data_IF_670212034233
#
_entry.id   IF_670212034233
#
_cell.length_a   1.000
_cell.length_b   1.000
_cell.length_c   1.000
_cell.angle_alpha   90.00
_cell.angle_beta   90.00
_cell.angle_gamma   90.00
#
_symmetry.space_group_name_H-M   'P 1'
#
loop_
_entity.id
_entity.type
_entity.pdbx_description
1 polymer ?
#
# COMPACT_ATOMS: atom_id res chain seq x y z
N UNK A 1 11.24 3.67 11.22
CA UNK A 1 10.33 3.21 10.06
C UNK A 1 9.08 2.47 10.37
N UNK A 2 7.83 2.97 10.92
CA UNK A 2 6.98 2.04 11.39
C UNK A 2 6.03 2.89 10.10
N UNK A 3 6.06 2.60 9.30
CA UNK A 3 5.06 2.47 8.28
C UNK A 3 3.86 2.25 8.60
N UNK A 4 3.07 3.21 9.09
CA UNK A 4 1.60 2.78 9.09
C UNK A 4 0.93 1.18 9.48
N UNK A 5 -0.12 1.31 10.99
CA UNK A 5 -0.66 0.39 11.04
C UNK A 5 -1.55 -0.77 9.97
N UNK A 6 -1.60 0.20 8.67
CA UNK A 6 -2.59 -0.22 8.16
C UNK A 6 -1.61 -1.04 6.74
N UNK A 7 -0.53 -0.66 6.47
CA UNK A 7 0.49 -1.85 5.34
C UNK A 7 0.73 -2.84 5.94
N UNK A 8 0.50 -3.43 5.21
CA UNK A 8 1.38 -5.36 5.29
C UNK A 8 2.24 -5.37 4.28
N UNK A 9 2.76 -4.69 2.90
CA UNK A 9 3.62 -5.06 2.67
C UNK A 9 4.08 -3.78 1.48
N UNK A 10 5.51 -3.24 1.46
CA UNK A 10 5.85 -2.35 0.69
C UNK A 10 6.75 -2.86 0.00
N UNK A 11 7.25 -2.76 -1.52
CA UNK A 11 8.56 -3.02 -2.13
C UNK A 11 8.93 -2.19 -3.15
N UNK A 12 9.62 -1.51 -3.22
CA UNK A 12 10.54 -1.60 -4.08
C UNK A 12 10.86 -2.10 -5.63
N UNK A 13 10.70 -1.11 -6.58
CA UNK A 13 10.04 -1.61 -7.70
C UNK A 13 10.79 -0.52 -8.67
N UNK A 14 11.27 -1.09 -9.94
CA UNK A 14 11.66 -0.18 -11.10
C UNK A 14 10.13 -0.21 -11.72
N UNK A 15 10.09 1.34 -12.52
CA UNK A 15 9.32 1.54 -13.25
C UNK A 15 8.71 2.57 -13.50
N UNK A 16 7.39 3.17 -13.44
CA UNK A 16 7.03 4.62 -13.25
C UNK A 16 6.92 4.62 -11.82
N UNK A 17 6.70 4.01 -11.19
CA UNK A 17 6.77 3.98 -9.55
C UNK A 17 8.00 3.38 -9.23
N UNK A 18 8.42 4.26 -8.01
CA UNK A 18 9.79 3.87 -7.33
C UNK A 18 9.21 2.67 -5.98
N UNK A 19 7.80 2.27 -5.88
CA UNK A 19 7.28 1.60 -4.46
C UNK A 19 6.19 1.30 -5.06
N UNK A 20 5.67 0.20 -4.65
CA UNK A 20 4.00 -0.36 -4.82
C UNK A 20 4.12 -0.86 -2.94
N UNK A 21 2.51 -0.71 -2.39
CA UNK A 21 2.78 -0.43 -0.78
C UNK A 21 1.29 -0.94 -1.33
N UNK A 22 1.00 -2.32 0.23
CA UNK A 22 -0.26 -3.04 -0.04
C UNK A 22 -0.81 -2.61 1.36
N UNK A 23 -1.92 -1.96 1.42
CA UNK A 23 -2.30 -1.23 3.02
C UNK A 23 -4.23 -2.23 3.20
N UNK A 24 -4.81 -2.75 3.82
CA UNK A 24 -5.74 -2.86 4.28
C UNK A 24 -6.31 -1.75 5.37
N UNK A 25 -7.90 -1.20 5.05
CA UNK A 25 -8.61 0.08 4.86
C UNK A 25 -9.51 -0.69 6.45
N UNK A 26 -10.12 -0.07 6.70
CA UNK A 26 -12.12 -0.09 7.65
C UNK A 26 -12.82 0.35 6.38
N UNK A 27 -12.94 1.22 6.27
CA UNK A 27 -13.19 2.26 5.68
C UNK A 27 -12.49 3.34 4.72
N UNK A 28 -13.72 3.89 3.30
CA UNK A 28 -12.82 4.79 2.64
C UNK A 28 -12.46 6.32 3.46
N UNK A 29 -12.80 6.21 4.42
CA UNK A 29 -12.59 7.41 5.22
C UNK A 29 -11.02 7.33 5.93
N UNK A 30 -10.72 5.88 6.13
CA UNK A 30 -9.60 5.62 6.46
C UNK A 30 -8.59 5.79 5.48
N UNK A 31 -8.69 5.32 4.49
CA UNK A 31 -8.22 5.47 3.41
C UNK A 31 -7.86 6.68 2.38
N UNK A 32 -8.70 7.89 2.80
CA UNK A 32 -8.34 9.17 2.24
C UNK A 32 -7.59 9.79 3.27
N UNK A 33 -7.68 9.45 4.25
CA UNK A 33 -6.73 10.26 5.78
C UNK A 33 -5.56 9.73 5.05
N UNK A 34 -4.98 7.95 4.87
CA UNK A 34 -3.86 7.19 4.99
C UNK A 34 -3.15 8.00 3.39
N UNK A 35 -4.05 8.25 2.33
CA UNK A 35 -3.35 9.15 0.78
C UNK A 35 -2.88 10.15 1.42
N UNK A 36 -3.93 10.96 2.08
CA UNK A 36 -3.41 12.62 2.12
C UNK A 36 -2.62 12.86 3.59
N UNK A 37 -2.40 11.80 4.11
CA UNK A 37 -0.60 11.55 4.93
C UNK A 37 0.34 11.73 4.10
N UNK A 38 0.33 10.54 2.98
CA UNK A 38 1.39 9.93 1.83
C UNK A 38 1.52 10.89 1.53
N UNK A 39 0.69 12.14 0.63
CA UNK A 39 0.53 13.38 -0.12
C UNK A 39 1.72 14.29 0.63
N UNK A 40 2.10 14.45 2.03
CA UNK A 40 2.33 15.10 2.75
C UNK A 40 3.86 14.91 3.00
N UNK A 41 4.32 13.78 2.62
CA UNK A 41 5.66 13.37 3.01
C UNK A 41 6.57 14.23 2.21
N UNK A 42 7.54 14.43 2.25
CA UNK A 42 8.43 15.37 1.46
C UNK A 42 8.90 14.57 -0.11
N UNK A 43 9.13 13.29 0.16
CA UNK A 43 9.55 12.39 -0.56
C UNK A 43 8.51 11.81 -1.18
N UNK A 44 7.36 11.82 -1.46
CA UNK A 44 6.52 11.17 -1.93
C UNK A 44 5.69 12.85 -3.27
N UNK A 45 6.05 12.02 -4.79
CA UNK A 45 5.97 13.12 -5.26
C UNK A 45 4.42 12.83 -5.85
N UNK A 46 3.95 11.46 -6.05
CA UNK A 46 2.79 11.33 -6.65
C UNK A 46 2.45 9.84 -6.19
N UNK A 47 1.13 10.06 -5.77
CA UNK A 47 0.42 8.20 -5.57
C UNK A 47 -0.62 7.67 -6.74
N UNK A 48 -0.27 6.70 -6.98
CA UNK A 48 -1.42 6.38 -7.69
C UNK A 48 -1.82 5.02 -7.18
N UNK A 49 -3.42 4.94 -6.76
CA UNK A 49 -4.44 3.91 -5.75
C UNK A 49 -5.14 3.32 -6.72
N UNK A 50 -5.21 1.68 -6.47
CA UNK A 50 -5.93 0.70 -6.84
C UNK A 50 -6.15 0.04 -5.92
N UNK A 51 -8.00 0.30 -6.17
CA UNK A 51 -8.92 -0.49 -4.56
C UNK A 51 -9.34 -1.87 -5.38
N UNK A 52 -8.64 -3.06 -4.52
CA UNK A 52 -9.22 -4.13 -4.65
C UNK A 52 -10.60 -4.74 -4.51
N UNK A 53 -11.10 -4.83 -5.46
CA UNK A 53 -12.60 -5.01 -5.43
C UNK A 53 -13.34 -6.54 -5.25
N UNK A 54 -11.97 -7.32 -5.35
CA UNK A 54 -12.17 -8.54 -4.90
C UNK A 54 -10.89 -9.85 -5.59
N UNK A 55 -10.66 -10.19 -3.82
CA UNK A 55 -9.62 -10.84 -3.71
C UNK A 55 -9.90 -12.69 -4.28
N UNK A 56 -8.97 -12.92 -5.25
CA UNK A 56 -8.95 -14.03 -6.18
C UNK A 56 -8.42 -15.04 -5.06
N UNK A 57 -7.14 -14.67 -4.93
CA UNK A 57 -5.76 -15.85 -3.56
C UNK A 57 -4.94 -14.52 -3.11
N UNK A 58 -5.21 -14.47 -1.68
CA UNK A 58 -3.97 -13.66 -1.02
C UNK A 58 -3.89 -14.95 0.32
N UNK A 59 -2.93 -14.87 0.31
CA UNK A 59 -1.91 -16.13 1.07
C UNK A 59 -0.66 -15.16 2.17
N UNK A 60 -0.77 -14.98 3.17
CA UNK A 60 0.26 -13.88 3.71
C UNK A 60 0.68 -14.89 4.55
N UNK A 61 0.81 -16.21 4.74
CA UNK A 61 2.19 -17.51 5.67
C UNK A 61 2.20 -18.54 4.67
N UNK A 62 2.16 -18.50 3.48
CA UNK A 62 3.13 -19.18 2.68
C UNK A 62 3.83 -19.23 2.57
N UNK A 63 5.02 -20.33 2.74
CA UNK A 63 6.50 -20.61 2.79
C UNK A 63 7.09 -21.05 1.52
N UNK A 64 5.97 -20.66 0.74
CA UNK A 64 6.27 -21.39 -1.31
C UNK A 64 6.71 -19.85 -2.29
N UNK A 65 6.49 -18.96 -1.13
CA UNK A 65 7.19 -17.83 -2.32
C UNK A 65 8.53 -17.93 -2.54
N UNK A 66 9.27 -18.38 -1.82
CA UNK A 66 10.82 -18.14 -2.16
C UNK A 66 11.24 -19.19 -2.91
#
# INVERSE_FOLDING_TARGET
TAYHKNVLAIYDVTGEFDAILIGKFRDTSELDKFIKGLLRENDVQRTYTQTVLNIVKEDMTSSQML
#
